data_IF_565138207687
#
_entry.id   IF_565138207687
#
_cell.length_a   1.000
_cell.length_b   1.000
_cell.length_c   1.000
_cell.angle_alpha   90.00
_cell.angle_beta   90.00
_cell.angle_gamma   90.00
#
_symmetry.space_group_name_H-M   'P 1'
#
loop_
_entity.id
_entity.type
_entity.pdbx_description
1 polymer ?
2 non-polymer ?
3 water ?
#
# COMPACT_ATOMS: atom_id res chain seq x y z
N UNK A 2 11.97 7.66 -27.15
CA UNK A 2 11.64 6.89 -25.87
C UNK A 2 12.53 7.26 -24.68
N UNK A 3 11.94 7.45 -23.48
CA UNK A 3 12.77 7.78 -22.32
C UNK A 3 13.76 6.69 -21.94
N UNK A 4 14.81 7.10 -21.25
CA UNK A 4 15.85 6.19 -20.77
C UNK A 4 15.53 5.51 -19.49
N UNK A 5 14.74 6.14 -18.63
CA UNK A 5 14.20 5.49 -17.46
C UNK A 5 12.75 5.85 -17.31
N UNK A 6 11.96 4.90 -16.83
CA UNK A 6 10.65 5.23 -16.30
C UNK A 6 10.50 4.50 -14.97
N UNK A 7 9.54 4.98 -14.18
CA UNK A 7 9.18 4.40 -12.90
C UNK A 7 7.81 4.91 -12.52
N UNK A 8 6.81 4.08 -12.76
CA UNK A 8 5.41 4.44 -12.62
C UNK A 8 4.96 4.66 -11.17
N UNK A 9 5.73 4.12 -10.22
CA UNK A 9 5.54 4.46 -8.81
C UNK A 9 5.66 5.95 -8.56
N UNK A 10 6.53 6.61 -9.30
CA UNK A 10 6.72 8.06 -9.21
C UNK A 10 5.55 8.90 -9.70
N UNK A 11 4.62 8.30 -10.45
CA UNK A 11 3.38 8.97 -10.83
C UNK A 11 2.17 8.44 -10.04
N UNK A 12 2.43 7.83 -8.89
CA UNK A 12 1.39 7.28 -8.02
C UNK A 12 0.42 6.33 -8.68
N UNK A 13 0.93 5.50 -9.59
CA UNK A 13 0.15 4.54 -10.36
C UNK A 13 0.27 3.11 -9.89
N UNK A 14 1.09 2.86 -8.89
CA UNK A 14 1.33 1.54 -8.34
C UNK A 14 0.86 1.49 -6.90
N UNK A 15 0.07 0.48 -6.56
CA UNK A 15 -0.34 0.30 -5.19
C UNK A 15 0.77 -0.36 -4.37
N UNK A 16 0.51 -0.46 -3.08
CA UNK A 16 1.41 -1.13 -2.18
C UNK A 16 1.66 -2.57 -2.58
N UNK A 17 2.83 -3.04 -2.22
CA UNK A 17 3.22 -4.40 -2.51
C UNK A 17 2.36 -5.38 -1.69
N UNK A 18 1.96 -6.45 -2.37
CA UNK A 18 1.10 -7.45 -1.78
C UNK A 18 1.88 -8.71 -1.46
N UNK A 19 1.24 -9.57 -0.68
CA UNK A 19 1.85 -10.79 -0.17
C UNK A 19 0.95 -11.97 -0.49
N UNK A 20 1.35 -12.78 -1.46
CA UNK A 20 0.52 -13.89 -1.94
C UNK A 20 0.51 -15.08 -0.98
N UNK A 21 1.64 -15.32 -0.31
CA UNK A 21 1.77 -16.44 0.60
C UNK A 21 1.68 -17.78 -0.13
N UNK A 22 1.08 -18.78 0.53
CA UNK A 22 1.01 -20.16 0.01
C UNK A 22 0.17 -20.37 -1.25
N UNK A 23 -0.74 -19.45 -1.54
CA UNK A 23 -1.59 -19.54 -2.73
C UNK A 23 -0.82 -19.06 -3.96
N UNK A 24 -0.84 -19.85 -5.04
CA UNK A 24 -0.17 -19.54 -6.28
C UNK A 24 -1.01 -18.60 -7.14
N UNK A 25 -1.28 -17.40 -6.61
CA UNK A 25 -2.09 -16.40 -7.31
C UNK A 25 -1.29 -15.22 -7.85
N UNK A 26 0.01 -15.41 -8.05
CA UNK A 26 0.86 -14.39 -8.66
C UNK A 26 0.27 -13.79 -9.96
N UNK A 27 -0.29 -14.66 -10.81
CA UNK A 27 -1.07 -14.22 -11.99
C UNK A 27 -2.13 -13.15 -11.71
N UNK A 28 -2.93 -13.40 -10.67
CA UNK A 28 -3.98 -12.48 -10.29
C UNK A 28 -3.40 -11.18 -9.78
N UNK A 29 -2.28 -11.25 -9.07
CA UNK A 29 -1.64 -10.02 -8.57
C UNK A 29 -1.03 -9.23 -9.73
N UNK A 30 -0.43 -9.91 -10.70
CA UNK A 30 0.04 -9.25 -11.91
C UNK A 30 -1.10 -8.53 -12.66
N UNK A 31 -2.25 -9.21 -12.77
CA UNK A 31 -3.39 -8.69 -13.49
C UNK A 31 -3.89 -7.42 -12.82
N UNK A 32 -4.24 -7.51 -11.54
CA UNK A 32 -4.77 -6.34 -10.84
C UNK A 32 -3.78 -5.14 -10.83
N UNK A 33 -2.49 -5.43 -10.68
CA UNK A 33 -1.42 -4.44 -10.82
C UNK A 33 -1.48 -3.63 -12.09
N UNK A 34 -1.63 -4.32 -13.21
CA UNK A 34 -1.68 -3.65 -14.50
C UNK A 34 -2.94 -2.76 -14.67
N UNK A 35 -4.08 -3.24 -14.16
CA UNK A 35 -5.36 -2.54 -14.26
C UNK A 35 -5.46 -1.37 -13.26
N UNK A 36 -4.98 -1.56 -12.02
CA UNK A 36 -4.84 -0.47 -11.03
C UNK A 36 -4.25 0.78 -11.68
N UNK A 37 -3.15 0.60 -12.41
CA UNK A 37 -2.48 1.71 -13.07
C UNK A 37 -3.37 2.44 -14.09
N UNK A 38 -4.09 1.69 -14.91
CA UNK A 38 -4.98 2.27 -15.92
C UNK A 38 -6.12 3.02 -15.25
N UNK A 39 -6.63 2.45 -14.16
CA UNK A 39 -7.67 3.14 -13.37
C UNK A 39 -7.16 4.47 -12.85
N UNK A 40 -5.93 4.50 -12.35
CA UNK A 40 -5.35 5.77 -11.88
C UNK A 40 -5.27 6.77 -13.00
N UNK A 41 -4.61 6.41 -14.10
CA UNK A 41 -4.53 7.27 -15.26
C UNK A 41 -5.90 7.82 -15.69
N UNK A 42 -6.88 6.93 -15.81
CA UNK A 42 -8.25 7.31 -16.21
C UNK A 42 -8.91 8.25 -15.19
N UNK A 43 -8.85 7.89 -13.91
CA UNK A 43 -9.70 8.51 -12.88
C UNK A 43 -8.97 9.38 -11.88
N UNK A 44 -7.65 9.30 -11.79
CA UNK A 44 -6.92 9.96 -10.71
C UNK A 44 -6.93 9.25 -9.36
N UNK A 45 -7.76 8.23 -9.20
CA UNK A 45 -7.86 7.48 -7.95
C UNK A 45 -7.11 6.17 -8.11
N UNK A 46 -6.24 5.91 -7.13
CA UNK A 46 -5.44 4.71 -7.05
C UNK A 46 -6.12 3.79 -6.05
N UNK A 47 -6.67 2.69 -6.52
CA UNK A 47 -7.41 1.74 -5.66
C UNK A 47 -6.88 0.32 -5.93
N UNK A 48 -6.52 -0.41 -4.87
CA UNK A 48 -6.16 -1.83 -5.02
C UNK A 48 -7.38 -2.63 -5.39
N UNK A 49 -7.28 -3.35 -6.49
CA UNK A 49 -8.33 -4.21 -6.97
C UNK A 49 -8.10 -5.60 -6.47
N UNK A 50 -9.17 -6.38 -6.50
CA UNK A 50 -9.25 -7.65 -5.81
C UNK A 50 -8.66 -8.81 -6.61
N UNK A 51 -7.60 -9.38 -6.05
CA UNK A 51 -7.02 -10.63 -6.55
C UNK A 51 -7.85 -11.85 -6.17
N UNK A 52 -8.52 -11.77 -5.02
CA UNK A 52 -9.34 -12.87 -4.54
C UNK A 52 -10.54 -13.06 -5.44
N UNK A 53 -11.12 -11.95 -5.89
CA UNK A 53 -12.15 -11.92 -6.93
C UNK A 53 -11.72 -12.73 -8.17
N UNK A 54 -10.49 -12.51 -8.64
CA UNK A 54 -10.01 -13.23 -9.82
C UNK A 54 -9.85 -14.71 -9.52
N UNK A 55 -9.21 -14.98 -8.39
CA UNK A 55 -8.98 -16.35 -7.91
C UNK A 55 -10.30 -17.12 -7.81
N UNK A 56 -11.30 -16.52 -7.16
CA UNK A 56 -12.59 -17.19 -6.96
C UNK A 56 -13.44 -17.29 -8.20
N UNK A 57 -13.39 -16.30 -9.09
CA UNK A 57 -14.37 -16.16 -10.19
C UNK A 57 -13.83 -16.40 -11.61
N UNK A 58 -12.56 -16.10 -11.86
CA UNK A 58 -11.89 -16.41 -13.12
C UNK A 58 -11.25 -17.78 -12.93
N UNK A 59 -12.02 -18.80 -13.29
CA UNK A 59 -11.74 -20.19 -12.94
C UNK A 59 -11.62 -21.02 -14.23
N UNK A 60 -12.09 -22.27 -14.24
CA UNK A 60 -11.83 -23.23 -15.34
C UNK A 60 -12.33 -22.79 -16.71
N UNK A 61 -13.46 -22.06 -16.73
CA UNK A 61 -13.95 -21.40 -17.95
C UNK A 61 -12.92 -20.43 -18.60
N UNK A 62 -12.00 -19.87 -17.80
CA UNK A 62 -10.89 -19.01 -18.30
C UNK A 62 -9.53 -19.68 -18.26
N UNK A 63 -9.51 -21.00 -18.11
CA UNK A 63 -8.28 -21.77 -18.05
C UNK A 63 -7.48 -21.61 -16.78
N UNK A 64 -8.09 -21.10 -15.72
CA UNK A 64 -7.39 -20.82 -14.46
C UNK A 64 -7.80 -21.81 -13.36
N UNK A 65 -6.92 -21.95 -12.38
CA UNK A 65 -7.07 -22.92 -11.31
C UNK A 65 -6.91 -22.29 -9.94
N UNK A 66 -7.27 -21.03 -9.81
CA UNK A 66 -7.10 -20.26 -8.55
C UNK A 66 -5.69 -20.33 -7.94
N UNK A 67 -5.57 -20.88 -6.75
CA UNK A 67 -4.28 -21.07 -6.08
C UNK A 67 -3.32 -22.04 -6.76
N UNK A 68 -3.81 -22.85 -7.69
CA UNK A 68 -2.97 -23.75 -8.46
C UNK A 68 -2.41 -23.10 -9.74
N UNK A 69 -2.70 -21.82 -9.98
CA UNK A 69 -2.18 -21.13 -11.15
C UNK A 69 -3.24 -20.63 -12.11
N UNK A 70 -2.78 -19.86 -13.07
CA UNK A 70 -3.66 -19.18 -14.03
C UNK A 70 -2.84 -18.14 -14.78
N UNK A 71 -3.54 -17.37 -15.61
CA UNK A 71 -2.91 -16.49 -16.56
C UNK A 71 -3.50 -15.09 -16.42
N UNK A 72 -2.71 -14.05 -16.61
CA UNK A 72 -3.22 -12.66 -16.64
C UNK A 72 -4.18 -12.35 -17.82
N UNK A 73 -3.83 -12.82 -19.02
CA UNK A 73 -4.65 -12.58 -20.20
C UNK A 73 -6.13 -12.98 -19.97
N UNK A 74 -6.34 -14.17 -19.41
CA UNK A 74 -7.69 -14.67 -19.23
C UNK A 74 -8.37 -13.98 -18.05
N UNK A 75 -7.58 -13.58 -17.06
CA UNK A 75 -8.10 -12.74 -15.97
C UNK A 75 -8.69 -11.43 -16.52
N UNK A 76 -7.96 -10.79 -17.43
CA UNK A 76 -8.43 -9.58 -18.06
C UNK A 76 -9.71 -9.82 -18.83
N UNK A 77 -9.80 -10.97 -19.50
CA UNK A 77 -11.04 -11.34 -20.20
C UNK A 77 -12.24 -11.47 -19.23
N UNK A 78 -12.04 -12.14 -18.10
CA UNK A 78 -13.10 -12.26 -17.09
C UNK A 78 -13.66 -10.88 -16.69
N UNK A 79 -12.78 -9.91 -16.53
CA UNK A 79 -13.20 -8.60 -16.06
C UNK A 79 -14.01 -7.89 -17.14
N UNK A 80 -13.60 -8.10 -18.40
CA UNK A 80 -14.37 -7.64 -19.54
C UNK A 80 -15.74 -8.32 -19.50
N UNK A 81 -15.75 -9.65 -19.44
CA UNK A 81 -17.00 -10.45 -19.43
C UNK A 81 -17.90 -10.14 -18.23
N UNK A 82 -17.35 -10.21 -17.03
CA UNK A 82 -18.04 -9.85 -15.77
C UNK A 82 -18.51 -8.38 -15.72
N UNK A 83 -18.03 -7.52 -16.64
CA UNK A 83 -18.38 -6.08 -16.69
C UNK A 83 -18.03 -5.35 -15.37
N UNK A 84 -16.96 -5.81 -14.73
CA UNK A 84 -16.53 -5.27 -13.46
C UNK A 84 -15.53 -6.11 -12.73
N UNK A 85 -14.86 -5.48 -11.77
CA UNK A 85 -14.06 -6.15 -10.75
C UNK A 85 -14.22 -5.39 -9.43
N UNK A 86 -14.27 -6.12 -8.32
CA UNK A 86 -14.39 -5.48 -7.03
C UNK A 86 -13.06 -4.92 -6.52
N UNK A 87 -13.18 -3.94 -5.63
CA UNK A 87 -12.08 -3.43 -4.86
C UNK A 87 -11.55 -4.51 -3.93
N UNK A 88 -10.26 -4.44 -3.63
CA UNK A 88 -9.61 -5.24 -2.60
C UNK A 88 -10.28 -5.04 -1.26
N UNK A 89 -10.59 -3.78 -0.92
CA UNK A 89 -11.19 -3.44 0.36
C UNK A 89 -12.50 -4.18 0.60
N UNK A 90 -13.28 -4.36 -0.47
CA UNK A 90 -14.59 -5.03 -0.39
C UNK A 90 -14.51 -6.54 -0.55
N UNK A 91 -13.46 -7.04 -1.19
CA UNK A 91 -13.29 -8.45 -1.48
C UNK A 91 -11.84 -8.80 -1.16
N UNK A 92 -11.52 -8.90 0.15
CA UNK A 92 -10.11 -9.03 0.57
C UNK A 92 -9.47 -10.38 0.23
N UNK A 93 -8.15 -10.34 0.02
CA UNK A 93 -7.35 -11.53 -0.29
C UNK A 93 -7.24 -12.48 0.93
N UNK A 94 -7.56 -13.75 0.70
CA UNK A 94 -7.57 -14.77 1.74
C UNK A 94 -6.57 -15.91 1.50
N UNK A 95 -5.81 -15.85 0.42
CA UNK A 95 -4.83 -16.91 0.07
C UNK A 95 -5.40 -18.34 0.09
N UNK A 96 -6.66 -18.46 -0.30
CA UNK A 96 -7.30 -19.77 -0.53
C UNK A 96 -8.42 -19.62 -1.51
N UNK A 97 -8.71 -20.71 -2.22
CA UNK A 97 -9.84 -20.80 -3.13
C UNK A 97 -11.16 -20.72 -2.36
N UNK A 98 -12.12 -19.96 -2.87
CA UNK A 98 -13.44 -19.79 -2.25
C UNK A 98 -14.51 -19.74 -3.32
N UNK A 99 -15.77 -19.89 -2.92
CA UNK A 99 -16.89 -19.68 -3.85
C UNK A 99 -16.81 -18.23 -4.38
N UNK A 100 -17.33 -18.01 -5.58
CA UNK A 100 -17.30 -16.66 -6.19
C UNK A 100 -18.28 -15.72 -5.51
N UNK A 101 -17.76 -14.63 -4.93
CA UNK A 101 -18.55 -13.72 -4.10
C UNK A 101 -18.54 -12.31 -4.66
N UNK A 102 -18.52 -12.19 -5.98
CA UNK A 102 -18.48 -10.88 -6.63
C UNK A 102 -19.83 -10.19 -6.49
N UNK A 103 -19.80 -8.92 -6.09
CA UNK A 103 -21.00 -8.09 -5.97
C UNK A 103 -20.76 -6.78 -6.72
N UNK A 104 -21.56 -6.54 -7.76
CA UNK A 104 -21.43 -5.36 -8.60
C UNK A 104 -21.63 -4.02 -7.85
N UNK A 105 -22.29 -4.03 -6.70
CA UNK A 105 -22.37 -2.85 -5.84
C UNK A 105 -20.99 -2.32 -5.42
N UNK A 106 -19.99 -3.21 -5.31
CA UNK A 106 -18.64 -2.84 -4.91
C UNK A 106 -17.61 -2.81 -6.07
N UNK A 107 -18.10 -2.72 -7.30
CA UNK A 107 -17.26 -2.65 -8.49
C UNK A 107 -16.38 -1.43 -8.43
N UNK A 108 -15.08 -1.63 -8.53
CA UNK A 108 -14.11 -0.53 -8.43
C UNK A 108 -13.41 -0.23 -9.75
N UNK A 109 -13.54 -1.11 -10.72
CA UNK A 109 -12.94 -0.89 -12.02
C UNK A 109 -13.59 -1.75 -13.08
N UNK A 110 -13.21 -1.45 -14.31
CA UNK A 110 -13.78 -2.10 -15.45
C UNK A 110 -12.65 -2.25 -16.45
N UNK A 111 -12.83 -3.11 -17.44
CA UNK A 111 -11.81 -3.38 -18.46
C UNK A 111 -12.48 -3.49 -19.81
N UNK A 112 -11.97 -2.73 -20.79
CA UNK A 112 -12.55 -2.71 -22.15
C UNK A 112 -11.84 -3.69 -23.08
N UNK A 113 -10.52 -3.71 -23.05
CA UNK A 113 -9.73 -4.63 -23.87
C UNK A 113 -8.41 -4.95 -23.16
N UNK A 114 -7.65 -5.88 -23.73
CA UNK A 114 -6.25 -6.13 -23.38
C UNK A 114 -5.40 -6.44 -24.62
N UNK A 115 -4.10 -6.25 -24.53
CA UNK A 115 -3.18 -6.46 -25.64
C UNK A 115 -2.10 -7.44 -25.17
N UNK A 116 -1.64 -8.30 -26.07
CA UNK A 116 -0.51 -9.16 -25.83
C UNK A 116 0.63 -8.65 -26.70
N UNK A 117 1.84 -8.65 -26.17
CA UNK A 117 3.00 -8.20 -26.93
C UNK A 117 3.67 -9.41 -27.56
N UNK A 118 4.42 -9.19 -28.64
CA UNK A 118 5.19 -10.30 -29.24
C UNK A 118 6.23 -10.89 -28.30
N UNK A 119 6.36 -12.21 -28.35
CA UNK A 119 7.25 -12.95 -27.47
C UNK A 119 8.70 -12.50 -27.67
N UNK A 120 9.43 -12.33 -26.58
CA UNK A 120 10.87 -12.03 -26.61
C UNK A 120 11.30 -10.67 -27.12
N UNK A 121 10.37 -9.74 -27.31
CA UNK A 121 10.67 -8.44 -27.92
C UNK A 121 10.82 -7.40 -26.84
N UNK A 122 12.05 -7.22 -26.35
CA UNK A 122 12.34 -6.31 -25.22
C UNK A 122 12.25 -4.82 -25.61
N UNK A 123 12.55 -4.53 -26.87
CA UNK A 123 12.29 -3.22 -27.44
C UNK A 123 10.79 -2.87 -27.43
N UNK A 124 9.94 -3.84 -27.74
CA UNK A 124 8.50 -3.63 -27.77
C UNK A 124 7.93 -3.48 -26.34
N UNK A 125 8.42 -4.30 -25.42
CA UNK A 125 8.02 -4.20 -24.02
C UNK A 125 8.37 -2.83 -23.44
N UNK A 126 9.57 -2.35 -23.74
CA UNK A 126 10.05 -1.02 -23.33
C UNK A 126 9.13 0.09 -23.83
N UNK A 127 8.79 0.03 -25.12
CA UNK A 127 7.86 0.98 -25.73
C UNK A 127 6.54 1.01 -24.95
N UNK A 128 5.92 -0.16 -24.77
CA UNK A 128 4.67 -0.31 -24.01
C UNK A 128 4.75 0.24 -22.58
N UNK A 129 5.84 -0.08 -21.88
CA UNK A 129 5.99 0.41 -20.50
C UNK A 129 6.09 1.94 -20.48
N UNK A 130 6.84 2.50 -21.43
CA UNK A 130 6.98 3.94 -21.56
C UNK A 130 5.65 4.62 -21.98
N UNK A 131 4.97 4.05 -22.98
CA UNK A 131 3.82 4.71 -23.64
C UNK A 131 2.46 4.32 -23.12
N UNK A 132 2.34 3.17 -22.46
CA UNK A 132 1.02 2.69 -22.02
C UNK A 132 0.81 2.53 -20.51
N UNK A 133 1.89 2.28 -19.77
CA UNK A 133 1.79 2.03 -18.32
C UNK A 133 2.43 0.71 -17.93
N UNK A 134 2.25 0.29 -16.68
CA UNK A 134 2.84 -1.00 -16.28
C UNK A 134 2.26 -2.20 -17.04
N UNK A 135 3.06 -3.23 -17.24
CA UNK A 135 2.74 -4.37 -18.10
C UNK A 135 2.85 -5.67 -17.30
N UNK A 136 1.80 -6.49 -17.36
CA UNK A 136 1.81 -7.80 -16.72
C UNK A 136 2.75 -8.71 -17.51
N UNK A 137 3.66 -9.39 -16.81
CA UNK A 137 4.51 -10.43 -17.44
C UNK A 137 4.63 -11.62 -16.54
N UNK A 138 5.16 -12.67 -17.13
CA UNK A 138 5.56 -13.87 -16.40
C UNK A 138 7.07 -13.89 -16.39
N UNK A 139 7.61 -14.53 -15.37
CA UNK A 139 9.06 -14.79 -15.26
C UNK A 139 9.31 -16.23 -14.85
N UNK A 140 10.52 -16.70 -15.14
CA UNK A 140 10.99 -17.96 -14.57
C UNK A 140 11.59 -17.62 -13.23
N UNK A 141 10.85 -17.94 -12.18
CA UNK A 141 11.26 -17.73 -10.79
C UNK A 141 11.62 -19.02 -10.05
N UNK A 142 11.75 -20.14 -10.77
CA UNK A 142 12.07 -21.45 -10.15
C UNK A 142 13.59 -21.64 -10.00
N UNK A 143 14.20 -20.81 -9.16
CA UNK A 143 15.65 -20.77 -8.97
C UNK A 143 15.91 -20.21 -7.60
N UNK A 144 16.76 -20.87 -6.82
CA UNK A 144 17.04 -20.38 -5.48
C UNK A 144 17.52 -18.93 -5.43
N UNK A 145 18.31 -18.50 -6.41
CA UNK A 145 18.81 -17.11 -6.44
C UNK A 145 17.69 -16.06 -6.49
N UNK A 146 16.56 -16.45 -7.08
CA UNK A 146 15.39 -15.58 -7.14
C UNK A 146 14.84 -15.31 -5.75
N UNK A 147 14.57 -16.36 -4.99
CA UNK A 147 14.00 -16.25 -3.64
C UNK A 147 14.94 -15.53 -2.68
N UNK A 148 16.24 -15.70 -2.88
CA UNK A 148 17.30 -15.06 -2.06
C UNK A 148 17.74 -13.68 -2.51
N UNK A 149 17.15 -13.18 -3.60
CA UNK A 149 17.49 -11.86 -4.09
C UNK A 149 17.17 -10.82 -3.03
N UNK A 150 18.12 -9.94 -2.79
CA UNK A 150 17.92 -8.81 -1.86
C UNK A 150 18.07 -7.46 -2.54
N UNK A 151 19.07 -7.29 -3.42
CA UNK A 151 19.25 -6.05 -4.15
C UNK A 151 20.07 -6.17 -5.42
N UNK A 152 20.16 -5.07 -6.17
CA UNK A 152 21.00 -5.01 -7.37
C UNK A 152 20.25 -5.49 -8.59
N UNK A 153 20.96 -5.74 -9.67
CA UNK A 153 20.32 -6.20 -10.91
C UNK A 153 20.43 -7.71 -10.99
N UNK A 154 19.29 -8.39 -10.85
CA UNK A 154 19.24 -9.84 -10.89
C UNK A 154 19.66 -10.42 -12.24
N UNK A 155 20.59 -11.36 -12.18
CA UNK A 155 21.02 -12.16 -13.31
C UNK A 155 21.30 -13.59 -12.82
N UNK A 156 20.63 -14.57 -13.43
CA UNK A 156 20.81 -15.98 -13.14
C UNK A 156 21.22 -16.63 -14.45
N UNK A 157 22.47 -17.15 -14.50
CA UNK A 157 22.93 -17.86 -15.68
C UNK A 157 22.02 -19.00 -16.10
N UNK A 158 21.50 -19.78 -15.15
CA UNK A 158 20.63 -20.92 -15.47
C UNK A 158 19.13 -20.60 -15.61
N UNK A 159 18.77 -19.33 -15.80
CA UNK A 159 17.35 -18.96 -16.03
C UNK A 159 16.91 -19.40 -17.43
N UNK A 160 15.63 -19.72 -17.57
CA UNK A 160 15.04 -20.10 -18.86
C UNK A 160 13.95 -19.13 -19.27
N UNK A 161 13.39 -19.36 -20.44
CA UNK A 161 12.24 -18.59 -20.93
C UNK A 161 10.91 -19.30 -20.68
N UNK A 162 10.90 -20.37 -19.88
CA UNK A 162 9.64 -20.99 -19.45
C UNK A 162 9.13 -20.35 -18.17
N UNK A 163 8.23 -19.40 -18.33
CA UNK A 163 7.76 -18.57 -17.21
C UNK A 163 6.73 -19.33 -16.35
N UNK A 164 6.71 -18.99 -15.07
CA UNK A 164 5.87 -19.69 -14.13
C UNK A 164 5.38 -18.84 -12.96
N UNK A 165 5.60 -17.53 -13.00
CA UNK A 165 5.34 -16.66 -11.84
C UNK A 165 5.01 -15.26 -12.38
N UNK A 166 3.83 -14.78 -12.03
CA UNK A 166 3.30 -13.52 -12.54
C UNK A 166 3.75 -12.32 -11.74
N UNK A 167 4.20 -11.29 -12.46
CA UNK A 167 4.72 -10.07 -11.86
C UNK A 167 4.33 -8.86 -12.71
N UNK A 168 4.61 -7.65 -12.19
CA UNK A 168 4.30 -6.40 -12.87
C UNK A 168 5.59 -5.59 -13.18
N UNK A 169 5.79 -5.29 -14.46
CA UNK A 169 6.85 -4.38 -14.88
C UNK A 169 6.32 -2.98 -14.75
N UNK A 170 6.89 -2.21 -13.82
CA UNK A 170 6.47 -0.83 -13.53
C UNK A 170 7.54 0.20 -13.92
N UNK A 171 8.61 -0.24 -14.57
CA UNK A 171 9.62 0.68 -15.09
C UNK A 171 10.78 -0.04 -15.69
N UNK A 172 11.78 0.73 -16.09
CA UNK A 172 13.04 0.22 -16.53
C UNK A 172 14.10 1.30 -16.34
N UNK A 173 15.35 0.90 -16.47
CA UNK A 173 16.43 1.87 -16.34
C UNK A 173 17.79 1.24 -16.54
N UNK A 174 18.81 1.95 -16.10
CA UNK A 174 20.18 1.47 -16.10
C UNK A 174 20.83 1.91 -14.80
N UNK A 175 21.54 0.98 -14.16
CA UNK A 175 22.20 1.23 -12.89
C UNK A 175 23.62 0.78 -13.07
N UNK A 176 24.53 1.75 -13.17
CA UNK A 176 25.97 1.51 -13.20
C UNK A 176 26.36 0.63 -14.37
N UNK A 177 25.82 0.95 -15.54
CA UNK A 177 26.03 0.15 -16.75
C UNK A 177 24.99 -0.93 -17.00
N UNK A 178 24.47 -1.55 -15.94
CA UNK A 178 23.48 -2.63 -16.07
C UNK A 178 22.09 -2.11 -16.39
N UNK A 179 21.61 -2.36 -17.60
CA UNK A 179 20.17 -2.18 -17.92
C UNK A 179 19.26 -3.15 -17.14
N UNK A 180 18.15 -2.64 -16.66
CA UNK A 180 17.21 -3.45 -15.90
C UNK A 180 15.77 -3.13 -16.19
N UNK A 181 14.91 -4.08 -15.86
CA UNK A 181 13.47 -3.83 -15.73
C UNK A 181 13.11 -3.74 -14.23
N UNK A 182 12.22 -2.83 -13.90
CA UNK A 182 11.78 -2.63 -12.53
C UNK A 182 10.51 -3.46 -12.35
N UNK A 183 10.54 -4.42 -11.44
CA UNK A 183 9.48 -5.43 -11.33
C UNK A 183 8.87 -5.49 -9.94
N UNK A 184 7.62 -5.09 -9.81
CA UNK A 184 6.88 -5.32 -8.59
C UNK A 184 6.55 -6.80 -8.46
N UNK A 185 6.89 -7.42 -7.32
CA UNK A 185 6.54 -8.81 -7.05
C UNK A 185 5.37 -8.84 -6.07
N UNK A 186 4.87 -10.03 -5.76
CA UNK A 186 3.79 -10.20 -4.78
C UNK A 186 4.22 -11.10 -3.62
N UNK A 187 5.43 -10.84 -3.09
CA UNK A 187 5.95 -11.56 -1.90
C UNK A 187 6.16 -10.67 -0.67
N UNK A 188 5.40 -9.59 -0.61
CA UNK A 188 5.57 -8.60 0.43
C UNK A 188 6.82 -7.75 0.34
N UNK A 189 6.95 -6.88 1.33
CA UNK A 189 8.00 -5.85 1.40
C UNK A 189 9.36 -6.42 1.75
N UNK A 190 9.37 -7.52 2.48
CA UNK A 190 10.64 -8.16 2.90
C UNK A 190 11.40 -8.81 1.75
N UNK A 191 10.71 -9.16 0.66
CA UNK A 191 11.40 -9.62 -0.55
C UNK A 191 12.13 -8.48 -1.27
N UNK A 192 13.36 -8.78 -1.72
CA UNK A 192 14.14 -7.88 -2.58
C UNK A 192 14.21 -6.46 -2.06
N UNK A 193 14.06 -5.49 -2.98
CA UNK A 193 14.19 -4.06 -2.73
C UNK A 193 12.81 -3.47 -2.45
N UNK A 194 12.41 -3.54 -1.18
CA UNK A 194 11.08 -3.12 -0.69
C UNK A 194 9.93 -3.79 -1.46
N UNK A 195 10.12 -5.07 -1.77
CA UNK A 195 9.16 -5.84 -2.58
C UNK A 195 9.40 -5.87 -4.08
N UNK A 196 10.47 -5.23 -4.55
CA UNK A 196 10.75 -5.09 -5.99
C UNK A 196 12.03 -5.81 -6.34
N UNK A 197 12.13 -6.16 -7.61
CA UNK A 197 13.31 -6.81 -8.13
C UNK A 197 13.65 -6.11 -9.43
N UNK A 198 14.92 -5.74 -9.57
CA UNK A 198 15.44 -5.23 -10.82
C UNK A 198 16.09 -6.38 -11.53
N UNK A 199 15.72 -6.54 -12.80
CA UNK A 199 16.08 -7.71 -13.58
C UNK A 199 16.74 -7.31 -14.86
N UNK A 200 17.74 -8.08 -15.25
CA UNK A 200 18.52 -7.88 -16.45
C UNK A 200 17.65 -7.61 -17.66
N UNK A 201 17.95 -6.51 -18.35
CA UNK A 201 17.23 -6.09 -19.54
C UNK A 201 18.17 -6.10 -20.73
N UNK A 202 17.63 -6.40 -21.91
CA UNK A 202 18.41 -6.61 -23.13
C UNK A 202 19.52 -7.67 -22.97
N UNK A 203 19.20 -8.76 -22.27
CA UNK A 203 20.11 -9.89 -22.09
C UNK A 203 19.41 -11.15 -22.62
N UNK A 204 18.93 -11.06 -23.86
CA UNK A 204 18.27 -12.16 -24.52
C UNK A 204 17.06 -12.73 -23.80
N UNK A 205 16.09 -11.89 -23.49
CA UNK A 205 14.86 -12.33 -22.86
C UNK A 205 15.15 -13.15 -21.58
N UNK A 206 15.88 -12.49 -20.68
CA UNK A 206 16.37 -13.10 -19.48
C UNK A 206 15.21 -13.42 -18.53
N UNK A 207 15.16 -14.68 -18.10
CA UNK A 207 14.06 -15.27 -17.33
C UNK A 207 12.69 -15.19 -18.03
N UNK A 208 12.68 -15.02 -19.34
CA UNK A 208 11.43 -14.91 -20.06
C UNK A 208 10.54 -13.70 -19.75
N UNK A 209 11.10 -12.68 -19.12
CA UNK A 209 10.37 -11.43 -18.81
C UNK A 209 9.50 -10.92 -19.94
N UNK A 210 10.00 -10.96 -21.17
CA UNK A 210 9.23 -10.57 -22.35
C UNK A 210 8.61 -11.74 -23.15
N UNK A 211 8.40 -12.88 -22.50
CA UNK A 211 7.82 -14.06 -23.18
C UNK A 211 6.33 -13.90 -23.38
N UNK A 212 5.62 -13.46 -22.34
CA UNK A 212 4.15 -13.26 -22.41
C UNK A 212 3.65 -11.98 -21.74
N UNK A 213 4.00 -10.82 -22.33
CA UNK A 213 3.50 -9.59 -21.74
C UNK A 213 2.10 -9.31 -22.20
N UNK A 214 1.33 -8.68 -21.33
CA UNK A 214 0.03 -8.18 -21.68
C UNK A 214 -0.36 -7.03 -20.79
N UNK A 215 -1.30 -6.22 -21.28
CA UNK A 215 -1.83 -5.10 -20.51
C UNK A 215 -3.28 -4.76 -20.86
N UNK A 216 -4.05 -4.29 -19.86
CA UNK A 216 -5.42 -3.89 -20.08
C UNK A 216 -5.55 -2.40 -20.39
N UNK A 217 -6.72 -2.03 -20.91
CA UNK A 217 -7.08 -0.63 -21.18
C UNK A 217 -8.50 -0.41 -20.76
N UNK A 218 -8.75 0.75 -20.16
CA UNK A 218 -10.07 1.14 -19.74
C UNK A 218 -10.47 2.35 -20.57
N UNK A 219 -11.38 2.12 -21.51
CA UNK A 219 -11.77 3.15 -22.48
C UNK A 219 -12.94 4.01 -22.00
N UNK A 220 -13.13 5.13 -22.71
CA UNK A 220 -14.26 6.08 -22.61
C UNK A 220 -14.11 6.98 -21.44
N UNK B 2 -21.09 13.31 18.66
CA UNK B 2 -22.54 12.97 18.57
C UNK B 2 -22.90 11.69 17.80
N UNK B 3 -22.36 11.46 16.57
CA UNK B 3 -22.74 10.20 15.88
C UNK B 3 -22.23 8.94 16.57
N UNK B 4 -22.93 7.83 16.35
CA UNK B 4 -22.67 6.61 17.11
C UNK B 4 -21.59 5.75 16.53
N UNK B 5 -21.41 5.83 15.22
CA UNK B 5 -20.27 5.23 14.54
C UNK B 5 -19.76 6.21 13.54
N UNK B 6 -18.44 6.24 13.36
CA UNK B 6 -17.88 6.86 12.17
C UNK B 6 -16.86 5.91 11.57
N UNK B 7 -16.54 6.14 10.30
CA UNK B 7 -15.51 5.39 9.60
C UNK B 7 -15.10 6.18 8.38
N UNK B 8 -13.95 6.84 8.51
CA UNK B 8 -13.45 7.78 7.51
C UNK B 8 -12.99 7.14 6.21
N UNK B 9 -12.74 5.84 6.24
CA UNK B 9 -12.55 5.06 5.01
C UNK B 9 -13.71 5.19 4.06
N UNK B 10 -14.92 5.29 4.61
CA UNK B 10 -16.14 5.46 3.81
C UNK B 10 -16.23 6.81 3.07
N UNK B 11 -15.43 7.80 3.46
CA UNK B 11 -15.35 9.06 2.74
C UNK B 11 -14.05 9.18 1.96
N UNK B 12 -13.40 8.05 1.67
CA UNK B 12 -12.15 8.02 0.90
C UNK B 12 -11.05 8.93 1.41
N UNK B 13 -10.92 9.01 2.74
CA UNK B 13 -9.95 9.87 3.42
C UNK B 13 -8.72 9.13 3.93
N UNK B 14 -8.71 7.80 3.80
CA UNK B 14 -7.64 6.97 4.35
C UNK B 14 -6.95 6.26 3.19
N UNK B 15 -5.63 6.36 3.13
CA UNK B 15 -4.88 5.63 2.12
C UNK B 15 -4.75 4.16 2.51
N UNK B 16 -4.21 3.40 1.57
CA UNK B 16 -3.94 2.00 1.79
C UNK B 16 -2.97 1.80 2.96
N UNK B 17 -3.11 0.66 3.59
CA UNK B 17 -2.31 0.32 4.74
C UNK B 17 -0.84 0.15 4.34
N UNK B 18 0.04 0.68 5.17
CA UNK B 18 1.46 0.64 4.90
C UNK B 18 2.16 -0.39 5.76
N UNK B 19 3.41 -0.65 5.42
CA UNK B 19 4.22 -1.67 6.07
C UNK B 19 5.56 -1.06 6.48
N UNK B 20 5.71 -0.82 7.78
CA UNK B 20 6.89 -0.15 8.29
C UNK B 20 8.14 -1.06 8.33
N UNK B 21 7.94 -2.35 8.57
CA UNK B 21 9.05 -3.28 8.65
C UNK B 21 9.92 -3.03 9.86
N UNK B 22 11.23 -3.29 9.71
CA UNK B 22 12.22 -3.18 10.80
C UNK B 22 12.44 -1.78 11.37
N UNK B 23 12.13 -0.75 10.59
CA UNK B 23 12.29 0.63 11.03
C UNK B 23 11.13 1.04 11.94
N UNK B 24 11.46 1.61 13.10
CA UNK B 24 10.47 2.02 14.09
C UNK B 24 9.92 3.41 13.76
N UNK B 25 9.29 3.53 12.59
CA UNK B 25 8.73 4.77 12.11
C UNK B 25 7.20 4.80 12.17
N UNK B 26 6.61 4.00 13.05
CA UNK B 26 5.17 4.04 13.30
C UNK B 26 4.63 5.46 13.55
N UNK B 27 5.36 6.25 14.33
CA UNK B 27 5.07 7.70 14.50
C UNK B 27 4.88 8.45 13.19
N UNK B 28 5.81 8.25 12.26
CA UNK B 28 5.75 8.93 10.98
C UNK B 28 4.55 8.44 10.17
N UNK B 29 4.22 7.15 10.27
CA UNK B 29 3.05 6.62 9.57
C UNK B 29 1.75 7.15 10.18
N UNK B 30 1.70 7.25 11.50
CA UNK B 30 0.57 7.90 12.16
C UNK B 30 0.39 9.37 11.71
N UNK B 31 1.51 10.09 11.61
CA UNK B 31 1.49 11.49 11.23
C UNK B 31 0.97 11.65 9.83
N UNK B 32 1.58 11.00 8.87
CA UNK B 32 1.14 11.14 7.47
C UNK B 32 -0.31 10.70 7.28
N UNK B 33 -0.74 9.63 7.96
CA UNK B 33 -2.13 9.22 8.01
C UNK B 33 -3.11 10.32 8.37
N UNK B 34 -2.81 11.05 9.43
CA UNK B 34 -3.67 12.12 9.90
C UNK B 34 -3.73 13.31 8.90
N UNK B 35 -2.60 13.62 8.28
CA UNK B 35 -2.51 14.73 7.33
C UNK B 35 -3.09 14.35 5.95
N UNK B 36 -2.83 13.14 5.47
CA UNK B 36 -3.48 12.60 4.24
C UNK B 36 -4.98 12.89 4.26
N UNK B 37 -5.63 12.60 5.38
CA UNK B 37 -7.05 12.83 5.53
C UNK B 37 -7.47 14.30 5.35
N UNK B 38 -6.73 15.21 5.97
CA UNK B 38 -7.01 16.64 5.88
C UNK B 38 -6.80 17.11 4.46
N UNK B 39 -5.76 16.61 3.80
CA UNK B 39 -5.51 16.93 2.41
C UNK B 39 -6.68 16.48 1.51
N UNK B 40 -7.21 15.28 1.76
CA UNK B 40 -8.36 14.82 1.02
C UNK B 40 -9.55 15.75 1.20
N UNK B 41 -9.94 15.97 2.44
CA UNK B 41 -11.01 16.88 2.76
C UNK B 41 -10.86 18.24 2.07
N UNK B 42 -9.67 18.82 2.20
CA UNK B 42 -9.37 20.14 1.59
C UNK B 42 -9.44 20.11 0.07
N UNK B 43 -8.79 19.11 -0.54
CA UNK B 43 -8.53 19.10 -1.99
C UNK B 43 -9.33 18.10 -2.81
N UNK B 44 -9.96 17.12 -2.19
CA UNK B 44 -10.56 16.01 -2.93
C UNK B 44 -9.61 14.96 -3.48
N UNK B 45 -8.29 15.20 -3.42
CA UNK B 45 -7.31 14.23 -3.84
C UNK B 45 -6.73 13.52 -2.61
N UNK B 46 -6.70 12.20 -2.71
CA UNK B 46 -6.15 11.33 -1.69
C UNK B 46 -4.78 10.88 -2.17
N UNK B 47 -3.73 11.35 -1.52
CA UNK B 47 -2.35 10.99 -1.90
C UNK B 47 -1.58 10.61 -0.64
N UNK B 48 -0.87 9.47 -0.71
CA UNK B 48 0.02 9.04 0.38
C UNK B 48 1.19 9.99 0.47
N UNK B 49 1.39 10.52 1.67
CA UNK B 49 2.49 11.41 1.96
C UNK B 49 3.63 10.60 2.52
N UNK B 50 4.81 11.21 2.44
CA UNK B 50 6.06 10.53 2.66
C UNK B 50 6.43 10.43 4.14
N UNK B 51 6.49 9.18 4.61
CA UNK B 51 7.01 8.86 5.93
C UNK B 51 8.53 8.93 5.97
N UNK B 52 9.17 8.62 4.84
CA UNK B 52 10.64 8.61 4.75
C UNK B 52 11.15 10.01 4.90
N UNK B 53 10.44 10.96 4.27
CA UNK B 53 10.66 12.40 4.48
C UNK B 53 10.70 12.77 5.96
N UNK B 54 9.73 12.29 6.74
CA UNK B 54 9.69 12.59 8.17
C UNK B 54 10.86 11.96 8.89
N UNK B 55 11.08 10.69 8.58
CA UNK B 55 12.17 9.91 9.16
C UNK B 55 13.52 10.58 8.91
N UNK B 56 13.78 10.97 7.65
CA UNK B 56 15.07 11.58 7.28
C UNK B 56 15.25 13.00 7.77
N UNK B 57 14.18 13.78 7.82
CA UNK B 57 14.27 15.25 8.01
C UNK B 57 13.76 15.78 9.36
N UNK B 58 12.76 15.13 9.96
CA UNK B 58 12.29 15.46 11.30
C UNK B 58 13.08 14.58 12.25
N UNK B 59 14.19 15.15 12.72
CA UNK B 59 15.24 14.40 13.42
C UNK B 59 15.46 15.01 14.81
N UNK B 60 16.70 15.05 15.30
CA UNK B 60 17.00 15.44 16.71
C UNK B 60 16.51 16.83 17.11
N UNK B 61 16.55 17.77 16.17
CA UNK B 61 15.95 19.10 16.35
C UNK B 61 14.43 19.06 16.69
N UNK B 62 13.72 17.98 16.31
CA UNK B 62 12.30 17.77 16.69
C UNK B 62 12.12 16.66 17.70
N UNK B 63 13.19 16.26 18.37
CA UNK B 63 13.15 15.21 19.37
C UNK B 63 12.95 13.81 18.84
N UNK B 64 13.20 13.61 17.55
CA UNK B 64 12.97 12.31 16.89
C UNK B 64 14.28 11.63 16.54
N UNK B 65 14.21 10.32 16.35
CA UNK B 65 15.38 9.48 16.16
C UNK B 65 15.20 8.57 14.95
N UNK B 66 14.44 9.03 13.96
CA UNK B 66 14.12 8.23 12.76
C UNK B 66 13.60 6.84 13.05
N UNK B 67 14.34 5.81 12.62
CA UNK B 67 13.97 4.41 12.88
C UNK B 67 14.00 3.97 14.34
N UNK B 68 14.64 4.76 15.22
CA UNK B 68 14.62 4.49 16.64
C UNK B 68 13.45 5.10 17.40
N UNK B 69 12.55 5.79 16.68
CA UNK B 69 11.38 6.37 17.33
C UNK B 69 11.28 7.87 17.19
N UNK B 70 10.14 8.38 17.61
CA UNK B 70 9.80 9.79 17.46
C UNK B 70 8.32 9.97 17.76
N UNK B 71 7.84 11.18 17.54
CA UNK B 71 6.53 11.59 17.97
C UNK B 71 5.79 12.21 16.80
N UNK B 72 4.47 12.03 16.73
CA UNK B 72 3.65 12.69 15.70
C UNK B 72 3.57 14.22 15.84
N UNK B 73 3.41 14.70 17.08
CA UNK B 73 3.31 16.14 17.35
C UNK B 73 4.47 16.91 16.72
N UNK B 74 5.69 16.42 16.91
CA UNK B 74 6.88 17.12 16.42
C UNK B 74 7.03 16.93 14.92
N UNK B 75 6.57 15.80 14.39
CA UNK B 75 6.49 15.60 12.95
C UNK B 75 5.61 16.67 12.29
N UNK B 76 4.46 16.93 12.90
CA UNK B 76 3.56 17.95 12.40
C UNK B 76 4.22 19.32 12.43
N UNK B 77 4.98 19.59 13.48
CA UNK B 77 5.74 20.86 13.56
C UNK B 77 6.76 21.00 12.42
N UNK B 78 7.52 19.93 12.14
CA UNK B 78 8.47 19.95 11.04
C UNK B 78 7.79 20.36 9.71
N UNK B 79 6.59 19.85 9.46
CA UNK B 79 5.91 20.10 8.21
C UNK B 79 5.48 21.55 8.15
N UNK B 80 5.05 22.09 9.30
CA UNK B 80 4.76 23.50 9.41
C UNK B 80 6.05 24.27 9.12
N UNK B 81 7.13 23.96 9.83
CA UNK B 81 8.43 24.64 9.67
C UNK B 81 9.01 24.51 8.27
N UNK B 82 9.13 23.29 7.78
CA UNK B 82 9.57 23.00 6.40
C UNK B 82 8.66 23.60 5.30
N UNK B 83 7.48 24.08 5.65
CA UNK B 83 6.53 24.70 4.70
C UNK B 83 6.10 23.72 3.58
N UNK B 84 6.07 22.44 3.93
CA UNK B 84 5.80 21.40 2.97
C UNK B 84 6.17 20.01 3.45
N UNK B 85 5.59 19.01 2.77
CA UNK B 85 6.01 17.61 2.85
C UNK B 85 5.87 16.98 1.46
N UNK B 86 6.80 16.10 1.11
CA UNK B 86 6.72 15.43 -0.18
C UNK B 86 5.74 14.28 -0.20
N UNK B 87 5.28 13.97 -1.41
CA UNK B 87 4.51 12.78 -1.68
C UNK B 87 5.36 11.54 -1.47
N UNK B 88 4.68 10.46 -1.09
CA UNK B 88 5.28 9.12 -1.02
C UNK B 88 5.91 8.73 -2.36
N UNK B 89 5.19 9.00 -3.44
CA UNK B 89 5.63 8.63 -4.79
C UNK B 89 6.98 9.24 -5.14
N UNK B 90 7.21 10.47 -4.68
CA UNK B 90 8.45 11.20 -4.97
C UNK B 90 9.58 10.92 -3.97
N UNK B 91 9.21 10.51 -2.76
CA UNK B 91 10.16 10.27 -1.69
C UNK B 91 9.75 8.94 -1.02
N UNK B 92 10.05 7.82 -1.70
CA UNK B 92 9.54 6.52 -1.25
C UNK B 92 10.14 5.98 0.06
N UNK B 93 9.35 5.20 0.77
CA UNK B 93 9.76 4.60 2.03
C UNK B 93 10.79 3.47 1.82
N UNK B 94 11.90 3.57 2.54
CA UNK B 94 13.02 2.61 2.43
C UNK B 94 13.31 1.86 3.73
N UNK B 95 12.55 2.12 4.79
CA UNK B 95 12.75 1.47 6.10
C UNK B 95 14.19 1.50 6.62
N UNK B 96 14.91 2.60 6.32
CA UNK B 96 16.15 2.94 7.01
C UNK B 96 16.36 4.43 7.03
N UNK B 97 17.16 4.89 7.98
CA UNK B 97 17.58 6.28 8.09
C UNK B 97 18.44 6.65 6.87
N UNK B 98 18.21 7.85 6.33
CA UNK B 98 18.96 8.38 5.21
C UNK B 98 19.19 9.88 5.43
N UNK B 99 20.11 10.46 4.66
CA UNK B 99 20.27 11.92 4.62
C UNK B 99 18.93 12.54 4.18
N UNK B 100 18.66 13.77 4.60
CA UNK B 100 17.42 14.46 4.24
C UNK B 100 17.39 14.87 2.77
N UNK B 101 16.42 14.35 2.03
CA UNK B 101 16.36 14.54 0.57
C UNK B 101 15.07 15.23 0.15
N UNK B 102 14.57 16.14 0.99
CA UNK B 102 13.33 16.86 0.69
C UNK B 102 13.55 17.85 -0.44
N UNK B 103 12.64 17.83 -1.41
CA UNK B 103 12.66 18.77 -2.52
C UNK B 103 11.27 19.40 -2.65
N UNK B 104 11.21 20.73 -2.47
CA UNK B 104 9.96 21.48 -2.51
C UNK B 104 9.21 21.41 -3.84
N UNK B 105 9.91 21.10 -4.93
CA UNK B 105 9.27 20.84 -6.23
C UNK B 105 8.23 19.70 -6.17
N UNK B 106 8.43 18.72 -5.29
CA UNK B 106 7.52 17.57 -5.12
C UNK B 106 6.62 17.65 -3.87
N UNK B 107 6.44 18.84 -3.33
CA UNK B 107 5.60 19.08 -2.17
C UNK B 107 4.16 18.68 -2.47
N UNK B 108 3.61 17.79 -1.67
CA UNK B 108 2.27 17.26 -1.89
C UNK B 108 1.26 17.73 -0.85
N UNK B 109 1.74 18.29 0.25
CA UNK B 109 0.86 18.81 1.28
C UNK B 109 1.58 19.82 2.14
N UNK B 110 0.81 20.45 2.99
CA UNK B 110 1.30 21.51 3.83
C UNK B 110 0.53 21.37 5.13
N UNK B 111 1.01 22.02 6.19
CA UNK B 111 0.38 21.93 7.50
C UNK B 111 0.40 23.30 8.15
N UNK B 112 -0.75 23.78 8.61
CA UNK B 112 -0.87 25.13 9.23
C UNK B 112 -0.74 25.05 10.75
N UNK B 113 -1.45 24.12 11.38
CA UNK B 113 -1.38 23.92 12.83
C UNK B 113 -1.62 22.46 13.19
N UNK B 114 -1.44 22.14 14.47
CA UNK B 114 -1.87 20.85 15.05
C UNK B 114 -2.44 21.05 16.47
N UNK B 115 -3.26 20.12 16.92
CA UNK B 115 -3.86 20.18 18.25
C UNK B 115 -3.52 18.92 19.03
N UNK B 116 -3.32 19.02 20.34
CA UNK B 116 -3.18 17.88 21.21
C UNK B 116 -4.43 17.80 22.06
N UNK B 117 -4.94 16.60 22.27
CA UNK B 117 -6.13 16.42 23.09
C UNK B 117 -5.70 16.10 24.52
N UNK B 118 -6.59 16.35 25.50
CA UNK B 118 -6.28 15.99 26.88
C UNK B 118 -6.09 14.50 27.09
N UNK B 119 -5.13 14.16 27.94
CA UNK B 119 -4.78 12.77 28.21
C UNK B 119 -5.98 12.00 28.76
N UNK B 120 -6.16 10.77 28.28
CA UNK B 120 -7.18 9.85 28.80
C UNK B 120 -8.65 10.18 28.55
N UNK B 121 -8.94 11.18 27.72
CA UNK B 121 -10.30 11.69 27.55
C UNK B 121 -10.90 11.10 26.29
N UNK B 122 -11.58 9.97 26.45
CA UNK B 122 -12.15 9.21 25.33
C UNK B 122 -13.39 9.88 24.74
N UNK B 123 -14.13 10.59 25.57
CA UNK B 123 -15.20 11.48 25.09
C UNK B 123 -14.66 12.59 24.18
N UNK B 124 -13.51 13.16 24.52
CA UNK B 124 -12.91 14.22 23.71
C UNK B 124 -12.33 13.67 22.40
N UNK B 125 -11.69 12.51 22.47
CA UNK B 125 -11.17 11.85 21.27
C UNK B 125 -12.30 11.52 20.28
N UNK B 126 -13.41 11.02 20.82
CA UNK B 126 -14.60 10.70 20.02
C UNK B 126 -15.14 11.92 19.29
N UNK B 127 -15.26 13.03 20.02
CA UNK B 127 -15.68 14.29 19.43
C UNK B 127 -14.78 14.67 18.26
N UNK B 128 -13.47 14.72 18.50
CA UNK B 128 -12.46 15.01 17.47
C UNK B 128 -12.52 14.10 16.26
N UNK B 129 -12.66 12.79 16.48
CA UNK B 129 -12.74 11.85 15.36
C UNK B 129 -14.00 12.11 14.53
N UNK B 130 -15.11 12.37 15.21
CA UNK B 130 -16.37 12.69 14.55
C UNK B 130 -16.31 14.02 13.81
N UNK B 131 -15.78 15.06 14.46
CA UNK B 131 -15.87 16.45 13.96
C UNK B 131 -14.68 16.93 13.19
N UNK B 132 -13.53 16.30 13.33
CA UNK B 132 -12.29 16.82 12.70
C UNK B 132 -11.61 15.90 11.68
N UNK B 133 -11.75 14.60 11.86
CA UNK B 133 -11.13 13.62 10.97
C UNK B 133 -10.34 12.60 11.74
N UNK B 134 -9.56 11.76 11.04
CA UNK B 134 -8.71 10.81 11.75
C UNK B 134 -7.66 11.49 12.65
N UNK B 135 -7.33 10.83 13.76
CA UNK B 135 -6.50 11.40 14.82
C UNK B 135 -5.31 10.48 15.08
N UNK B 136 -4.11 11.05 15.08
CA UNK B 136 -2.90 10.30 15.41
C UNK B 136 -2.92 9.99 16.91
N UNK B 137 -2.69 8.72 17.27
CA UNK B 137 -2.50 8.34 18.67
C UNK B 137 -1.37 7.36 18.82
N UNK B 138 -0.98 7.15 20.08
CA UNK B 138 -0.03 6.14 20.45
C UNK B 138 -0.78 5.07 21.19
N UNK B 139 -0.24 3.85 21.14
CA UNK B 139 -0.77 2.72 21.90
C UNK B 139 0.34 1.95 22.58
N UNK B 140 -0.02 1.21 23.62
CA UNK B 140 0.89 0.21 24.18
C UNK B 140 0.68 -1.06 23.40
N UNK B 141 1.65 -1.32 22.51
CA UNK B 141 1.68 -2.51 21.66
C UNK B 141 2.71 -3.55 22.09
N UNK B 142 3.33 -3.39 23.26
CA UNK B 142 4.37 -4.31 23.76
C UNK B 142 3.75 -5.48 24.50
N UNK B 143 3.04 -6.33 23.74
CA UNK B 143 2.29 -7.46 24.28
C UNK B 143 2.13 -8.45 23.14
N UNK B 144 2.45 -9.73 23.38
CA UNK B 144 2.27 -10.71 22.36
C UNK B 144 0.88 -10.77 21.74
N UNK B 145 -0.18 -10.56 22.54
CA UNK B 145 -1.55 -10.57 22.02
C UNK B 145 -1.81 -9.53 20.94
N UNK B 146 -1.06 -8.42 21.00
CA UNK B 146 -1.16 -7.37 20.00
C UNK B 146 -0.67 -7.87 18.64
N UNK B 147 0.53 -8.43 18.61
CA UNK B 147 1.12 -8.92 17.36
C UNK B 147 0.32 -10.06 16.74
N UNK B 148 -0.29 -10.88 17.60
CA UNK B 148 -1.13 -12.03 17.18
C UNK B 148 -2.59 -11.72 16.94
N UNK B 149 -2.99 -10.45 17.09
CA UNK B 149 -4.38 -10.07 16.87
C UNK B 149 -4.76 -10.37 15.45
N UNK B 150 -5.91 -11.01 15.26
CA UNK B 150 -6.46 -11.28 13.93
C UNK B 150 -7.80 -10.60 13.67
N UNK B 151 -8.72 -10.66 14.63
CA UNK B 151 -10.02 -10.00 14.47
C UNK B 151 -10.74 -9.72 15.79
N UNK B 152 -11.87 -9.01 15.69
CA UNK B 152 -12.72 -8.73 16.84
C UNK B 152 -12.27 -7.48 17.56
N UNK B 153 -12.77 -7.25 18.76
CA UNK B 153 -12.40 -6.10 19.56
C UNK B 153 -11.28 -6.50 20.52
N UNK B 154 -10.07 -5.97 20.29
CA UNK B 154 -8.92 -6.24 21.11
C UNK B 154 -9.08 -5.73 22.54
N UNK B 155 -8.83 -6.62 23.48
CA UNK B 155 -8.73 -6.30 24.89
C UNK B 155 -7.61 -7.15 25.50
N UNK B 156 -6.64 -6.50 26.13
CA UNK B 156 -5.54 -7.11 26.82
C UNK B 156 -5.62 -6.65 28.27
N UNK B 157 -5.90 -7.59 29.19
CA UNK B 157 -5.92 -7.25 30.62
C UNK B 157 -4.66 -6.58 31.10
N UNK B 158 -3.49 -7.04 30.66
CA UNK B 158 -2.21 -6.47 31.12
C UNK B 158 -1.69 -5.26 30.31
N UNK B 159 -2.57 -4.61 29.55
CA UNK B 159 -2.17 -3.39 28.80
C UNK B 159 -1.98 -2.22 29.76
N UNK B 160 -1.07 -1.31 29.41
CA UNK B 160 -0.81 -0.11 30.21
C UNK B 160 -1.09 1.14 29.40
N UNK B 161 -0.95 2.30 30.05
CA UNK B 161 -1.10 3.58 29.39
C UNK B 161 0.24 4.19 28.99
N UNK B 162 1.32 3.41 29.06
CA UNK B 162 2.62 3.85 28.51
C UNK B 162 2.74 3.47 27.04
N UNK B 163 2.41 4.43 26.18
CA UNK B 163 2.32 4.16 24.73
C UNK B 163 3.71 4.12 24.09
N UNK B 164 3.84 3.33 23.03
CA UNK B 164 5.13 3.11 22.40
C UNK B 164 5.06 2.82 20.90
N UNK B 165 3.89 2.97 20.28
CA UNK B 165 3.68 2.59 18.89
C UNK B 165 2.58 3.50 18.29
N UNK B 166 2.93 4.20 17.22
CA UNK B 166 2.05 5.19 16.60
C UNK B 166 1.09 4.58 15.59
N UNK B 167 -0.18 4.98 15.69
CA UNK B 167 -1.24 4.47 14.83
C UNK B 167 -2.25 5.58 14.53
N UNK B 168 -3.20 5.31 13.66
CA UNK B 168 -4.24 6.27 13.25
C UNK B 168 -5.66 5.78 13.61
N UNK B 169 -6.38 6.58 14.39
CA UNK B 169 -7.79 6.34 14.68
C UNK B 169 -8.57 6.93 13.51
N UNK B 170 -9.23 6.06 12.73
CA UNK B 170 -10.03 6.45 11.57
C UNK B 170 -11.53 6.21 11.77
N UNK B 171 -11.93 5.80 12.98
CA UNK B 171 -13.35 5.68 13.30
C UNK B 171 -13.54 5.13 14.69
N UNK B 172 -14.79 4.88 15.00
CA UNK B 172 -15.18 4.18 16.20
C UNK B 172 -16.54 3.54 15.98
N UNK B 173 -16.94 2.67 16.89
CA UNK B 173 -18.23 2.01 16.77
C UNK B 173 -18.50 1.07 17.90
N UNK B 174 -19.49 0.21 17.70
CA UNK B 174 -19.83 -0.86 18.62
C UNK B 174 -20.12 -2.13 17.82
N UNK B 175 -19.58 -3.26 18.29
CA UNK B 175 -19.86 -4.59 17.74
C UNK B 175 -20.71 -5.38 18.73
N UNK B 176 -22.01 -5.30 18.53
CA UNK B 176 -23.01 -5.90 19.43
C UNK B 176 -22.89 -5.37 20.85
N UNK B 177 -22.74 -4.05 20.96
CA UNK B 177 -22.53 -3.40 22.26
C UNK B 177 -21.10 -3.29 22.74
N UNK B 178 -20.17 -4.11 22.25
CA UNK B 178 -18.71 -3.91 22.52
C UNK B 178 -18.14 -2.68 21.79
N UNK B 179 -17.91 -1.59 22.50
CA UNK B 179 -17.43 -0.35 21.92
C UNK B 179 -15.98 -0.45 21.51
N UNK B 180 -15.64 0.09 20.36
CA UNK B 180 -14.28 0.05 19.87
C UNK B 180 -13.85 1.33 19.19
N UNK B 181 -12.54 1.49 19.08
CA UNK B 181 -11.94 2.47 18.16
C UNK B 181 -11.40 1.70 16.94
N UNK B 182 -11.56 2.29 15.77
CA UNK B 182 -11.12 1.68 14.53
C UNK B 182 -9.72 2.26 14.24
N UNK B 183 -8.71 1.39 14.19
CA UNK B 183 -7.32 1.84 14.19
C UNK B 183 -6.54 1.27 13.00
N UNK B 184 -6.14 2.13 12.09
CA UNK B 184 -5.24 1.76 11.02
C UNK B 184 -3.84 1.58 11.63
N UNK B 185 -3.19 0.45 11.36
CA UNK B 185 -1.83 0.20 11.82
C UNK B 185 -0.88 0.36 10.62
N UNK B 186 0.43 0.23 10.85
CA UNK B 186 1.40 0.25 9.75
C UNK B 186 2.22 -1.05 9.69
N UNK B 187 1.53 -2.19 9.77
CA UNK B 187 2.13 -3.53 9.64
C UNK B 187 1.63 -4.33 8.43
N UNK B 188 1.22 -3.61 7.38
CA UNK B 188 0.63 -4.23 6.19
C UNK B 188 -0.74 -4.88 6.37
N UNK B 189 -1.24 -5.47 5.28
CA UNK B 189 -2.57 -6.11 5.23
C UNK B 189 -2.69 -7.40 6.04
N UNK B 190 -1.58 -8.13 6.19
CA UNK B 190 -1.61 -9.39 6.96
C UNK B 190 -1.84 -9.23 8.45
N UNK B 191 -1.57 -8.04 9.00
CA UNK B 191 -1.93 -7.74 10.38
C UNK B 191 -3.44 -7.55 10.56
N UNK B 192 -3.99 -8.15 11.62
CA UNK B 192 -5.37 -7.96 12.02
C UNK B 192 -6.38 -8.06 10.91
N UNK B 193 -7.33 -7.11 10.90
CA UNK B 193 -8.45 -7.07 9.96
C UNK B 193 -8.10 -6.19 8.76
N UNK B 194 -7.46 -6.80 7.78
CA UNK B 194 -6.96 -6.14 6.56
C UNK B 194 -6.03 -4.94 6.90
N UNK B 195 -5.20 -5.13 7.93
CA UNK B 195 -4.33 -4.08 8.43
C UNK B 195 -4.85 -3.20 9.55
N UNK B 196 -6.08 -3.47 10.03
CA UNK B 196 -6.75 -2.66 11.04
C UNK B 196 -6.96 -3.45 12.30
N UNK B 197 -7.10 -2.73 13.40
CA UNK B 197 -7.35 -3.34 14.70
C UNK B 197 -8.44 -2.52 15.33
N UNK B 198 -9.45 -3.22 15.84
CA UNK B 198 -10.49 -2.60 16.64
C UNK B 198 -10.13 -2.82 18.08
N UNK B 199 -10.16 -1.73 18.84
CA UNK B 199 -9.64 -1.72 20.19
C UNK B 199 -10.68 -1.18 21.15
N UNK B 200 -10.71 -1.79 22.33
CA UNK B 200 -11.65 -1.44 23.38
C UNK B 200 -11.73 0.05 23.63
N UNK B 201 -12.96 0.56 23.60
CA UNK B 201 -13.28 1.97 23.81
C UNK B 201 -14.12 2.12 25.07
N UNK B 202 -13.94 3.24 25.75
CA UNK B 202 -14.52 3.50 27.06
C UNK B 202 -14.23 2.39 28.08
N UNK B 203 -13.00 1.89 28.09
CA UNK B 203 -12.54 0.89 29.07
C UNK B 203 -11.32 1.47 29.81
N UNK B 204 -11.49 2.68 30.32
CA UNK B 204 -10.45 3.37 31.06
C UNK B 204 -9.16 3.59 30.32
N UNK B 205 -9.23 4.21 29.15
CA UNK B 205 -8.03 4.53 28.37
C UNK B 205 -7.19 3.25 28.12
N UNK B 206 -7.84 2.27 27.51
CA UNK B 206 -7.26 0.96 27.31
C UNK B 206 -6.11 1.03 26.31
N UNK B 207 -4.97 0.51 26.72
CA UNK B 207 -3.70 0.61 26.00
C UNK B 207 -3.22 2.04 25.74
N UNK B 208 -3.71 3.00 26.52
CA UNK B 208 -3.34 4.39 26.34
C UNK B 208 -3.73 5.05 25.02
N UNK B 209 -4.70 4.46 24.32
CA UNK B 209 -5.20 5.01 23.05
C UNK B 209 -5.43 6.51 23.07
N UNK B 210 -6.01 7.01 24.16
CA UNK B 210 -6.25 8.44 24.34
C UNK B 210 -5.21 9.16 25.23
N UNK B 211 -4.00 8.61 25.34
CA UNK B 211 -2.96 9.21 26.19
C UNK B 211 -2.34 10.45 25.52
N UNK B 212 -2.02 10.33 24.23
CA UNK B 212 -1.45 11.46 23.46
C UNK B 212 -2.02 11.59 22.05
N UNK B 213 -3.30 11.99 21.96
CA UNK B 213 -3.84 12.19 20.62
C UNK B 213 -3.44 13.55 20.09
N UNK B 214 -3.28 13.63 18.78
CA UNK B 214 -3.09 14.88 18.12
C UNK B 214 -3.53 14.79 16.68
N UNK B 215 -3.81 15.96 16.11
CA UNK B 215 -4.20 16.04 14.69
C UNK B 215 -3.80 17.35 14.02
N UNK B 216 -3.48 17.28 12.71
CA UNK B 216 -3.12 18.48 11.97
C UNK B 216 -4.32 19.10 11.26
N UNK B 217 -4.14 20.34 10.83
CA UNK B 217 -5.14 21.07 10.02
C UNK B 217 -4.42 21.81 8.94
N UNK B 218 -5.02 21.82 7.76
CA UNK B 218 -4.49 22.53 6.60
C UNK B 218 -5.48 23.62 6.26
N UNK B 219 -5.10 24.86 6.58
CA UNK B 219 -6.02 26.00 6.45
C UNK B 219 -5.96 26.65 5.06
N UNK B 220 -7.04 27.36 4.72
CA UNK B 220 -7.05 28.25 3.54
C UNK B 220 -6.04 29.41 3.73
N UNK B 221 -5.80 29.82 4.99
CA UNK B 221 -4.96 30.97 5.34
C UNK B 221 -3.47 30.78 4.98
#
# INVERSE_FOLDING_TARGET
ILPDSVDWREKGCVTEVKYQGSCGASWAFSAVGALEAQLKLKTGKLVSLSAQNLVDCSTEKYGNKGCNGGFMTTAFQYIIDNKGIDSDASYPYKAMDQKCQYDSKYRAATCSKYTELPYGREDVLKEAVANKGPVSVGVDARHPSFFLYRSGVYYEPSCTQNVNHGVLVVGYGDLNGKEYWLVKNSWGHNFGEEGYIRMARNKGNHCGIASFPSYPEILQGGG
ILPDSVDWREKGCVTEVKYQGSCGASWAFSAVGALEAQLKLKTGKLVSLSAQNLVDCSTEKYGNKGCNGGFMTTAFQYIIDNKGIDSDASYPYKAMDQKCQYDSKYRAATCSKYTELPYGREDVLKEAVANKGPVSVGVDARHPSFFLYRSGVYYEPSCTQNVNHGVLVVGYGDLNGKEYWLVKNSWGHNFGEEGYIRMARNKGNHCGIASFPSYPEILQGGG
#
